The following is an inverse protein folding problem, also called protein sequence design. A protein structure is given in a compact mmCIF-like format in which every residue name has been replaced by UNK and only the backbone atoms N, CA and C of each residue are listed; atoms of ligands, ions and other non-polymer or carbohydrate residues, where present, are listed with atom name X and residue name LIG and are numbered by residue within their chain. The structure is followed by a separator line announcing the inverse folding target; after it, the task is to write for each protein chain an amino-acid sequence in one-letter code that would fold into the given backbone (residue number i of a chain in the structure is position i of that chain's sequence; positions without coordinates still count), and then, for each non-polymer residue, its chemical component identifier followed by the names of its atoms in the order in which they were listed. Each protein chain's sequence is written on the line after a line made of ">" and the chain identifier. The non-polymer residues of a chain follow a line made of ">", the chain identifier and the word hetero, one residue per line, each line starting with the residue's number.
data_IF_812128392721
#
_entry.id   IF_812128392721
#
_cell.length_a   1.000
_cell.length_b   1.000
_cell.length_c   1.000
_cell.angle_alpha   90.00
_cell.angle_beta   90.00
_cell.angle_gamma   90.00
#
_symmetry.space_group_name_H-M   'P 1'
#
loop_
_entity.id
_entity.type
_entity.pdbx_description
1 polymer ?
#
# COMPACT_ATOMS: atom_id res chain seq x y z
N UNK A 1 -6.02 -43.98 -2.60
CA UNK A 1 -5.95 -44.47 -3.97
C UNK A 1 -6.81 -43.68 -4.55
N UNK A 2 -5.93 -42.43 -5.54
CA UNK A 2 -7.29 -41.76 -6.51
C UNK A 2 -7.60 -42.63 -8.01
N UNK A 3 -9.10 -42.63 -7.39
CA UNK A 3 -9.69 -42.98 -8.66
C UNK A 3 -9.64 -42.67 -10.11
N UNK A 4 -9.32 -43.70 -11.27
CA UNK A 4 -8.72 -42.75 -12.74
C UNK A 4 -10.22 -41.99 -12.88
N UNK A 5 -10.11 -40.60 -13.18
CA UNK A 5 -10.90 -39.48 -13.28
C UNK A 5 -11.46 -39.61 -14.57
N UNK A 6 -12.57 -39.43 -15.28
CA UNK A 6 -12.94 -39.15 -16.73
C UNK A 6 -13.31 -37.59 -16.94
N UNK A 7 -12.49 -37.41 -18.00
CA UNK A 7 -12.26 -36.39 -19.21
C UNK A 7 -14.19 -35.62 -18.94
N UNK A 8 -14.89 -34.90 -18.63
CA UNK A 8 -15.53 -33.88 -18.88
C UNK A 8 -15.43 -32.68 -19.49
N UNK A 9 -16.77 -32.16 -20.61
CA UNK A 9 -16.56 -30.92 -21.27
C UNK A 9 -17.54 -29.95 -20.98
N UNK A 10 -17.12 -28.73 -20.77
CA UNK A 10 -17.47 -27.68 -20.95
C UNK A 10 -17.98 -26.87 -22.09
N UNK A 11 -19.17 -26.09 -21.98
CA UNK A 11 -19.13 -25.22 -23.14
C UNK A 11 -18.57 -23.88 -22.69
N UNK A 12 -18.31 -22.83 -23.05
CA UNK A 12 -17.69 -21.49 -22.61
C UNK A 12 -18.10 -20.72 -23.69
N UNK A 13 -18.08 -19.32 -23.51
CA UNK A 13 -18.80 -18.32 -24.45
C UNK A 13 -17.45 -17.83 -24.93
N UNK A 14 -17.30 -17.38 -26.17
CA UNK A 14 -16.53 -16.93 -26.74
C UNK A 14 -15.70 -15.70 -26.28
N UNK A 15 -15.74 -14.91 -25.16
CA UNK A 15 -15.41 -14.17 -24.21
C UNK A 15 -14.70 -14.61 -23.27
N UNK A 16 -14.77 -15.74 -22.23
CA UNK A 16 -14.42 -16.49 -21.29
C UNK A 16 -13.68 -17.17 -22.10
N UNK A 17 -13.39 -18.10 -22.97
CA UNK A 17 -12.39 -18.72 -23.44
C UNK A 17 -11.08 -17.72 -23.99
N UNK A 18 -11.33 -16.10 -24.32
CA UNK A 18 -10.04 -15.57 -24.46
C UNK A 18 -10.03 -14.87 -23.25
N UNK A 19 -10.36 -14.75 -22.01
CA UNK A 19 -10.18 -14.52 -20.76
C UNK A 19 -9.24 -15.88 -20.11
N UNK A 20 -9.33 -16.46 -20.30
CA UNK A 20 -8.67 -18.02 -19.78
C UNK A 20 -7.84 -18.01 -20.71
N UNK A 21 -7.49 -17.79 -21.97
CA UNK A 21 -6.05 -17.75 -22.56
C UNK A 21 -5.13 -16.78 -22.04
N UNK A 22 -5.60 -15.62 -22.08
CA UNK A 22 -4.77 -14.41 -21.66
C UNK A 22 -4.23 -15.00 -19.78
N UNK A 23 -5.24 -14.87 -19.27
CA UNK A 23 -4.65 -15.33 -17.89
C UNK A 23 -3.56 -16.80 -17.94
N UNK A 24 -3.92 -17.88 -18.86
CA UNK A 24 -2.81 -18.82 -18.98
C UNK A 24 -1.58 -17.99 -19.40
N UNK A 25 -1.59 -16.91 -20.49
CA UNK A 25 -0.37 -16.47 -21.21
C UNK A 25 0.23 -15.34 -19.78
N UNK A 26 -0.70 -14.63 -19.08
CA UNK A 26 0.21 -14.02 -17.75
C UNK A 26 0.82 -15.10 -16.90
N UNK A 27 0.42 -15.71 -16.70
CA UNK A 27 0.94 -17.04 -15.73
C UNK A 27 1.77 -17.88 -16.15
N UNK A 28 2.43 -17.67 -18.03
CA UNK A 28 2.96 -18.71 -18.25
C UNK A 28 2.41 -20.65 -17.76
N UNK A 29 1.45 -20.96 -17.76
CA UNK A 29 0.55 -22.25 -17.46
C UNK A 29 -0.24 -22.21 -19.14
N UNK A 30 -0.44 -23.52 -18.69
CA UNK A 30 -1.12 -24.25 -19.67
C UNK A 30 -3.02 -23.65 -19.72
N UNK A 31 -3.81 -23.49 -20.38
CA UNK A 31 -5.25 -23.24 -20.18
C UNK A 31 -6.09 -24.50 -19.03
N UNK A 32 -5.59 -25.96 -19.85
CA UNK A 32 -6.17 -26.75 -19.49
C UNK A 32 -5.87 -26.15 -17.37
N UNK A 33 -4.48 -26.20 -16.98
CA UNK A 33 -4.00 -26.27 -16.13
C UNK A 33 -5.11 -24.69 -15.11
N UNK A 34 -4.83 -23.64 -15.74
CA UNK A 34 -5.50 -22.66 -15.03
C UNK A 34 -6.98 -22.91 -15.09
N UNK A 35 -7.22 -23.30 -15.67
CA UNK A 35 -8.90 -24.08 -15.98
C UNK A 35 -9.40 -25.11 -14.59
N UNK A 36 -8.31 -25.98 -14.58
CA UNK A 36 -8.71 -26.86 -13.61
C UNK A 36 -8.50 -26.08 -11.96
N UNK A 37 -7.52 -25.28 -12.01
CA UNK A 37 -7.36 -24.48 -10.23
C UNK A 37 -8.15 -23.73 -10.45
N UNK A 38 -9.28 -23.18 -11.33
CA UNK A 38 -9.81 -21.94 -11.60
C UNK A 38 -11.13 -22.90 -10.92
N UNK A 39 -11.34 -23.95 -11.23
CA UNK A 39 -12.41 -25.21 -11.14
C UNK A 39 -12.61 -25.33 -9.75
N UNK A 40 -11.33 -26.42 -9.39
CA UNK A 40 -11.01 -26.24 -7.88
C UNK A 40 -11.13 -25.50 -6.72
N UNK A 41 -10.21 -23.76 -7.40
CA UNK A 41 -10.74 -22.75 -6.41
C UNK A 41 -12.10 -22.63 -6.34
N UNK A 42 -12.99 -22.61 -7.40
CA UNK A 42 -14.49 -22.52 -7.61
C UNK A 42 -15.32 -23.31 -6.25
N UNK A 43 -15.05 -24.74 -6.83
CA UNK A 43 -15.52 -25.73 -5.86
C UNK A 43 -15.11 -25.86 -4.30
N UNK A 44 -13.83 -25.34 -3.84
CA UNK A 44 -13.89 -25.07 -2.70
C UNK A 44 -14.86 -23.75 -2.31
N UNK A 45 -15.55 -23.47 -2.96
CA UNK A 45 -16.44 -22.19 -2.71
C UNK A 45 -15.72 -20.56 -2.85
N UNK A 46 -14.41 -20.81 -3.04
CA UNK A 46 -13.32 -19.74 -3.33
C UNK A 46 -13.19 -19.12 -1.45
N UNK A 47 -12.03 -18.98 -1.21
CA UNK A 47 -11.89 -18.76 0.42
C UNK A 47 -12.10 -17.39 0.18
N UNK A 48 -13.88 -16.69 0.08
CA UNK A 48 -13.96 -15.53 -0.21
C UNK A 48 -13.61 -14.66 1.66
N UNK A 49 -13.88 -15.80 2.70
CA UNK A 49 -13.95 -15.41 4.09
C UNK A 49 -12.69 -14.85 4.19
N UNK A 50 -10.89 -16.32 3.83
CA UNK A 50 -10.12 -16.04 4.08
C UNK A 50 -9.33 -14.28 3.16
N UNK A 51 -10.04 -14.29 1.87
CA UNK A 51 -9.56 -12.83 1.57
C UNK A 51 -10.61 -11.88 2.25
N UNK A 52 -11.87 -11.81 2.73
CA UNK A 52 -12.36 -10.89 3.19
C UNK A 52 -11.37 -10.44 4.58
N UNK A 53 -10.67 -11.40 4.74
CA UNK A 53 -9.83 -11.63 6.56
C UNK A 53 -8.47 -10.97 5.96
N UNK A 54 -8.22 -11.43 4.86
CA UNK A 54 -6.73 -10.54 4.49
C UNK A 54 -7.02 -9.31 3.70
N UNK A 55 -8.11 -8.47 3.39
CA UNK A 55 -8.70 -7.60 3.09
C UNK A 55 -8.57 -6.53 4.33
N UNK A 56 -9.25 -7.03 5.54
CA UNK A 56 -9.21 -6.32 6.56
C UNK A 56 -8.55 -5.88 7.10
N UNK A 57 -7.28 -7.16 7.50
CA UNK A 57 -6.15 -7.03 7.85
C UNK A 57 -4.73 -5.98 7.13
N UNK A 58 -5.07 -5.86 6.16
CA UNK A 58 -4.28 -4.87 4.98
C UNK A 58 -5.30 -3.75 5.60
N UNK A 59 -6.40 -3.19 5.51
CA UNK A 59 -6.89 -2.29 5.65
C UNK A 59 -6.29 -1.87 7.06
N UNK A 60 -6.23 -2.26 8.41
CA UNK A 60 -6.02 -2.02 9.17
C UNK A 60 -4.58 -1.54 9.56
N UNK A 61 -3.91 -2.61 8.88
CA UNK A 61 -2.26 -1.98 8.45
C UNK A 61 -1.94 -0.56 7.54
N UNK A 62 -3.21 -0.32 6.91
CA UNK A 62 -2.56 1.13 5.65
C UNK A 62 -3.11 1.92 6.71
N UNK A 63 -4.62 1.86 7.92
CA UNK A 63 -4.41 2.58 8.58
C UNK A 63 -3.11 2.91 10.04
N UNK A 64 -2.80 2.14 10.16
CA UNK A 64 -1.86 2.26 11.36
C UNK A 64 -0.32 2.65 10.78
N UNK A 65 -0.17 2.88 9.38
CA UNK A 65 1.11 3.55 8.58
C UNK A 65 0.64 4.35 8.45
N UNK A 66 -0.76 5.26 8.17
CA UNK A 66 -1.25 6.73 7.83
C UNK A 66 -1.54 7.25 9.19
N UNK A 67 -1.04 6.89 10.50
CA UNK A 67 -0.97 7.44 11.69
C UNK A 67 0.21 7.62 11.86
N UNK A 68 0.88 6.87 11.71
CA UNK A 68 2.43 6.64 11.51
C UNK A 68 3.43 8.13 10.63
N UNK A 69 2.76 7.46 9.65
CA UNK A 69 2.90 9.12 8.24
C UNK A 69 2.25 10.44 8.67
N UNK A 70 1.46 10.55 10.05
CA UNK A 70 0.79 11.55 10.31
C UNK A 70 2.14 12.62 11.70
N UNK A 71 2.26 11.19 12.42
CA UNK A 71 3.35 11.40 13.31
C UNK A 71 4.59 12.43 12.90
N UNK A 72 4.89 11.59 12.01
CA UNK A 72 6.05 11.98 11.52
C UNK A 72 6.14 13.01 11.17
N UNK A 73 5.00 13.60 10.54
CA UNK A 73 5.14 15.03 9.60
C UNK A 73 5.06 15.90 10.96
N UNK A 74 4.09 15.70 11.84
CA UNK A 74 4.05 16.71 12.99
C UNK A 74 5.72 16.84 13.95
N UNK A 75 6.35 15.64 13.76
CA UNK A 75 7.73 15.66 14.07
C UNK A 75 8.07 16.80 13.62
N UNK A 76 8.52 16.58 12.28
CA UNK A 76 9.16 17.24 11.14
C UNK A 76 9.05 19.03 11.24
N UNK A 77 7.10 18.84 11.08
CA UNK A 77 7.36 20.64 11.85
C UNK A 77 7.74 21.04 13.04
N UNK A 78 7.37 20.38 14.00
CA UNK A 78 8.12 20.85 15.25
C UNK A 78 9.74 20.88 15.22
N UNK A 79 10.31 20.08 14.59
CA UNK A 79 11.53 20.18 14.17
C UNK A 79 11.99 21.57 13.19
N UNK A 80 11.52 22.00 12.48
CA UNK A 80 11.56 22.89 11.54
C UNK A 80 11.05 24.46 12.49
N UNK A 81 10.12 24.31 12.76
CA UNK A 81 9.97 25.41 13.76
C UNK A 81 11.34 26.02 14.78
N UNK A 82 11.61 24.52 15.86
CA UNK A 82 12.20 24.77 16.30
C UNK A 82 14.10 25.39 15.73
N UNK A 83 14.46 25.10 14.65
CA UNK A 83 15.48 25.51 13.46
C UNK A 83 15.32 26.90 13.32
N UNK A 84 13.91 27.33 13.10
CA UNK A 84 13.63 28.67 12.78
C UNK A 84 13.89 29.48 14.28
N UNK A 85 13.22 29.45 15.16
CA UNK A 85 13.45 30.11 16.42
C UNK A 85 14.78 29.68 16.95
N UNK A 86 15.85 28.61 16.76
CA UNK A 86 16.86 28.76 16.84
C UNK A 86 17.46 29.77 16.17
N UNK A 87 17.36 29.94 14.37
CA UNK A 87 18.12 30.89 13.58
C UNK A 87 17.94 32.57 14.35
N UNK A 88 16.48 32.61 14.34
CA UNK A 88 16.21 34.16 15.24
C UNK A 88 17.18 34.34 16.23
N UNK A 89 17.14 33.16 17.19
CA UNK A 89 17.55 33.93 18.67
C UNK A 89 19.02 33.97 18.37
N UNK A 90 19.56 33.16 17.57
CA UNK A 90 21.27 33.56 16.63
C UNK A 90 21.37 34.85 16.01
N UNK A 91 20.38 35.69 15.45
CA UNK A 91 20.53 36.92 14.71
C UNK A 91 20.13 37.66 16.01
N UNK A 92 19.03 37.32 16.76
CA UNK A 92 19.24 38.36 18.12
C UNK A 92 20.55 38.62 18.98
N UNK A 93 21.01 37.67 19.26
CA UNK A 93 22.60 37.42 19.84
C UNK A 93 23.55 38.33 19.35
N UNK A 94 23.47 38.11 17.85
CA UNK A 94 24.31 38.46 16.67
C UNK A 94 24.46 40.31 16.49
N UNK A 95 23.06 40.83 16.91
CA UNK A 95 22.78 42.18 16.52
C UNK A 95 22.55 42.82 17.78
N UNK A 96 23.00 42.16 19.24
CA UNK A 96 23.48 42.66 20.45
C UNK A 96 24.77 42.96 20.55
N UNK A 97 25.36 41.09 20.06
CA UNK A 97 27.00 41.93 19.73
C UNK A 97 27.37 43.28 19.12
N UNK A 98 27.02 43.23 18.02
CA UNK A 98 27.40 43.70 17.15
C UNK A 98 26.81 45.30 17.55
N UNK A 99 26.13 45.61 18.28
CA UNK A 99 25.73 47.17 19.00
C UNK A 99 24.42 47.55 17.64
N UNK A 100 24.36 47.04 17.22
CA UNK A 100 22.69 47.83 16.57
C UNK A 100 21.33 47.64 17.07
N UNK A 101 21.40 46.82 18.26
CA UNK A 101 20.11 47.11 18.92
C UNK A 101 20.41 48.69 19.96
N UNK A 102 18.95 49.12 19.50
CA UNK A 102 19.02 50.66 19.92
C UNK A 102 19.32 51.83 19.32
N UNK A 103 18.86 52.36 18.46
CA UNK A 103 18.68 53.68 18.03
C UNK A 103 18.85 54.29 19.19
N UNK A 104 19.91 55.28 18.90
CA UNK A 104 20.30 56.39 20.15
C UNK A 104 19.12 57.56 19.69
N UNK A 105 18.22 57.99 20.73
CA UNK A 105 17.54 59.04 21.53
C UNK A 105 18.74 60.34 21.31
N UNK A 106 18.63 60.96 21.00
CA UNK A 106 19.32 62.50 20.51
C UNK A 106 19.72 63.13 22.41
#
# INVERSE_FOLDING_TARGET
>A
MTEKTKPVSIRLAREEINQLRARAYSLSATVSGVARDLIRTGLAGGDNKALADRLMLIERRIVALEQQGQEMHARIQSIDQSTRDLFAMFEALLKALTGESTGRPA
#
